data_IF_719243219123
#
_entry.id   IF_719243219123
#
_cell.length_a   1.000
_cell.length_b   1.000
_cell.length_c   1.000
_cell.angle_alpha   90.00
_cell.angle_beta   90.00
_cell.angle_gamma   90.00
#
_symmetry.space_group_name_H-M   'P 1'
#
loop_
_entity.id
_entity.type
_entity.pdbx_description
1 polymer ?
#
# COMPACT_ATOMS: atom_id res chain seq x y z
N UNK A 1 5.28 -3.96 14.84
CA UNK A 1 4.19 -3.75 13.96
C UNK A 1 2.70 -3.39 14.84
N UNK A 2 2.79 -3.40 15.74
CA UNK A 2 1.35 -3.64 17.05
C UNK A 2 0.95 -1.86 17.14
N UNK A 3 2.27 -1.29 17.70
CA UNK A 3 1.96 0.13 17.95
C UNK A 3 1.24 1.29 16.46
N UNK A 4 1.72 0.64 15.73
CA UNK A 4 1.28 2.03 14.40
C UNK A 4 -0.17 1.15 14.24
N UNK A 5 -0.91 -0.21 14.06
CA UNK A 5 -2.15 -0.31 14.12
C UNK A 5 -2.76 -0.27 14.90
N UNK A 6 -2.51 -0.34 16.85
CA UNK A 6 -3.18 0.31 17.71
C UNK A 6 -3.32 1.73 17.04
N UNK A 7 -1.97 2.59 17.17
CA UNK A 7 -2.63 4.41 16.81
C UNK A 7 -3.83 4.07 16.02
N UNK A 8 -3.69 3.65 15.08
CA UNK A 8 -4.99 3.99 13.29
C UNK A 8 -6.09 3.31 14.28
N UNK A 9 -5.94 2.79 14.65
CA UNK A 9 -7.47 2.03 15.78
C UNK A 9 -8.12 2.99 16.42
N UNK A 10 -7.46 3.46 17.02
CA UNK A 10 -7.76 4.21 18.48
C UNK A 10 -8.00 5.65 17.73
N UNK A 11 -7.13 5.94 16.77
CA UNK A 11 -7.69 7.41 15.96
C UNK A 11 -8.71 7.29 15.02
N UNK A 12 -8.88 6.23 14.81
CA UNK A 12 -10.27 5.87 14.05
C UNK A 12 -11.53 5.85 14.69
N UNK A 13 -11.12 5.01 16.12
CA UNK A 13 -12.23 5.20 17.39
C UNK A 13 -12.79 6.86 17.27
N UNK A 14 -11.55 7.76 17.73
CA UNK A 14 -11.74 9.19 17.84
C UNK A 14 -12.22 10.30 17.17
N UNK A 15 -11.97 9.88 15.82
CA UNK A 15 -12.48 10.79 15.07
C UNK A 15 -13.87 10.67 14.71
N UNK A 16 -14.99 9.12 14.61
CA UNK A 16 -16.40 8.87 15.27
C UNK A 16 -17.22 9.08 16.00
N UNK A 17 -16.33 9.47 17.41
CA UNK A 17 -16.54 10.33 18.50
C UNK A 17 -16.67 12.23 17.90
N UNK A 18 -15.74 12.50 17.20
CA UNK A 18 -15.64 13.95 16.82
C UNK A 18 -16.97 13.85 15.82
N UNK A 19 -16.70 13.24 14.76
CA UNK A 19 -18.08 13.02 14.19
C UNK A 19 -19.74 13.38 14.90
N UNK A 20 -19.71 12.36 15.70
CA UNK A 20 -20.73 12.19 16.58
C UNK A 20 -21.48 13.32 17.33
N UNK A 21 -20.20 13.90 18.19
CA UNK A 21 -20.24 15.67 18.23
C UNK A 21 -20.73 16.47 17.49
N UNK A 22 -19.79 16.71 16.44
CA UNK A 22 -20.55 17.49 15.58
C UNK A 22 -21.85 17.60 14.62
N UNK A 23 -22.00 16.17 14.69
CA UNK A 23 -23.60 15.94 14.13
C UNK A 23 -24.64 16.06 15.04
N UNK A 24 -24.03 16.40 16.43
CA UNK A 24 -25.00 16.60 17.05
C UNK A 24 -25.30 17.65 17.55
N UNK A 25 -24.62 18.71 16.80
CA UNK A 25 -24.42 20.21 17.01
C UNK A 25 -25.16 20.73 16.35
N UNK A 26 -26.35 19.85 14.83
CA UNK A 26 -26.68 20.46 14.30
C UNK A 26 -26.45 21.39 13.07
N UNK A 27 -25.30 21.57 13.15
CA UNK A 27 -24.31 22.06 11.90
C UNK A 27 -23.38 21.78 11.41
N UNK A 28 -22.73 21.85 10.11
CA UNK A 28 -20.91 21.42 9.44
C UNK A 28 -21.10 20.23 9.24
N UNK A 29 -22.39 19.45 8.34
CA UNK A 29 -22.46 18.35 7.66
C UNK A 29 -21.60 17.97 6.97
N UNK A 30 -21.04 19.18 5.93
CA UNK A 30 -19.76 18.92 4.84
C UNK A 30 -18.77 18.08 6.04
N UNK A 31 -18.18 18.89 6.87
CA UNK A 31 -17.18 18.63 7.57
C UNK A 31 -17.03 17.29 8.51
N UNK A 32 -18.26 17.04 8.65
CA UNK A 32 -18.49 15.82 8.95
C UNK A 32 -18.29 14.80 8.04
N UNK A 33 -18.87 15.07 6.81
CA UNK A 33 -18.69 14.13 5.75
C UNK A 33 -17.22 14.01 5.37
N UNK A 34 -16.45 14.87 5.40
CA UNK A 34 -14.93 15.20 5.18
C UNK A 34 -14.22 14.23 6.47
N UNK A 35 -14.71 14.26 7.51
CA UNK A 35 -13.63 13.41 8.47
C UNK A 35 -14.04 12.04 8.35
N UNK A 36 -15.34 11.81 8.04
CA UNK A 36 -15.72 10.31 7.47
C UNK A 36 -15.01 9.51 6.37
N UNK A 37 -15.19 10.22 5.15
CA UNK A 37 -14.08 10.18 4.51
C UNK A 37 -12.52 9.74 4.72
N UNK A 38 -11.99 10.37 5.27
CA UNK A 38 -10.62 10.15 6.33
C UNK A 38 -10.61 9.21 6.74
N UNK A 39 -11.53 8.37 7.94
CA UNK A 39 -11.32 7.66 8.70
C UNK A 39 -11.62 6.27 7.85
N UNK A 40 -12.53 6.38 6.77
CA UNK A 40 -12.47 5.27 5.98
C UNK A 40 -11.31 4.99 5.57
N UNK A 41 -10.88 5.98 4.50
CA UNK A 41 -9.02 5.74 4.25
C UNK A 41 -8.32 4.88 5.09
N UNK A 42 -7.95 5.33 6.04
CA UNK A 42 -7.20 5.11 7.12
C UNK A 42 -7.59 3.86 7.69
N UNK A 43 -8.94 3.17 8.25
CA UNK A 43 -9.38 1.62 7.91
C UNK A 43 -9.10 0.61 6.93
N UNK A 44 -9.04 1.47 5.50
CA UNK A 44 -8.32 0.66 4.67
C UNK A 44 -6.81 0.16 4.06
N UNK A 45 -6.04 1.67 4.81
CA UNK A 45 -4.85 1.68 4.53
C UNK A 45 -4.44 0.34 5.89
N UNK A 46 -5.06 0.36 6.86
CA UNK A 46 -4.67 -0.22 8.39
C UNK A 46 -4.68 -1.79 7.59
N UNK A 47 -5.93 -2.23 7.18
CA UNK A 47 -5.78 -3.74 6.54
C UNK A 47 -5.14 -3.93 5.54
N UNK A 48 -4.52 -3.01 4.52
CA UNK A 48 -3.87 -3.15 3.57
C UNK A 48 -2.28 -3.34 4.22
N UNK A 49 -1.60 -2.79 5.21
CA UNK A 49 -0.88 -2.66 5.70
C UNK A 49 -0.66 -4.39 6.70
N UNK A 50 -1.37 -4.26 7.33
CA UNK A 50 -1.49 -5.92 7.97
C UNK A 50 -1.35 -7.20 7.40
N UNK A 51 -1.64 -6.81 6.03
CA UNK A 51 -1.70 -8.00 4.64
C UNK A 51 -0.54 -8.08 4.22
N UNK A 52 0.27 -6.83 4.04
CA UNK A 52 1.49 -7.35 3.55
C UNK A 52 2.74 -6.62 5.00
N UNK A 53 3.13 -7.40 5.58
CA UNK A 53 3.94 -7.00 7.03
C UNK A 53 5.46 -6.92 6.22
N UNK A 54 6.27 -7.68 5.36
CA UNK A 54 7.06 -6.88 4.34
C UNK A 54 7.33 -6.09 3.83
N UNK A 55 6.59 -5.15 3.84
CA UNK A 55 6.76 -3.38 3.09
C UNK A 55 6.65 -2.57 4.01
N UNK A 56 6.73 -3.62 5.82
CA UNK A 56 7.21 -2.47 6.59
C UNK A 56 8.66 -2.99 6.95
N UNK A 57 9.34 -3.44 6.35
CA UNK A 57 10.85 -3.79 6.21
C UNK A 57 11.75 -2.88 5.50
N UNK A 58 10.62 -2.02 4.19
CA UNK A 58 11.46 -0.62 3.48
C UNK A 58 11.54 0.54 4.19
N UNK A 59 12.69 1.06 4.41
CA UNK A 59 12.93 2.26 5.03
C UNK A 59 11.99 3.28 4.67
N UNK A 60 11.40 3.48 3.87
CA UNK A 60 10.65 4.68 2.83
C UNK A 60 9.35 4.59 3.82
N UNK A 61 8.68 3.64 4.06
CA UNK A 61 7.55 2.70 4.33
C UNK A 61 7.60 3.25 5.78
N UNK A 62 8.67 2.50 6.54
CA UNK A 62 9.13 2.68 7.81
C UNK A 62 8.96 4.52 8.34
N UNK A 63 9.64 5.25 7.75
CA UNK A 63 9.55 6.25 8.14
C UNK A 63 8.24 7.23 7.53
N UNK A 64 7.60 6.80 6.52
CA UNK A 64 6.30 7.57 6.19
C UNK A 64 5.12 6.61 7.54
N UNK A 65 5.52 5.74 7.94
CA UNK A 65 4.57 4.86 8.64
C UNK A 65 4.24 5.76 10.32
N UNK A 66 6.25 6.29 10.48
CA UNK A 66 6.23 6.57 11.32
C UNK A 66 5.77 7.97 11.50
N UNK A 67 5.85 8.69 10.68
CA UNK A 67 5.00 10.17 10.45
C UNK A 67 3.90 10.03 10.44
N UNK A 68 2.75 9.49 10.15
CA UNK A 68 1.06 8.94 10.03
C UNK A 68 0.80 8.86 11.82
N UNK A 69 1.89 7.69 12.31
CA UNK A 69 1.92 7.35 13.92
C UNK A 69 1.24 8.48 14.64
N UNK A 70 3.04 9.76 14.38
CA UNK A 70 3.00 10.82 15.01
C UNK A 70 1.62 11.98 14.86
N UNK A 71 1.46 11.90 13.47
CA UNK A 71 0.17 12.70 13.47
C UNK A 71 -0.91 12.24 14.04
N UNK A 72 -1.26 10.82 14.58
CA UNK A 72 -2.36 10.66 14.61
C UNK A 72 -2.21 10.54 16.24
N UNK A 73 -1.08 10.48 16.90
CA UNK A 73 -0.96 10.78 18.20
C UNK A 73 -0.94 12.25 18.56
N UNK A 74 -0.66 13.08 17.69
CA UNK A 74 -0.85 14.97 17.88
C UNK A 74 -2.21 15.08 17.87
N UNK A 75 -3.07 14.42 16.86
CA UNK A 75 -4.72 14.36 16.91
C UNK A 75 -5.35 13.92 18.36
N UNK A 76 -5.10 12.55 18.72
CA UNK A 76 -5.54 12.11 19.83
C UNK A 76 -5.38 13.37 21.23
N UNK A 77 -3.98 13.28 21.73
CA UNK A 77 -3.96 14.50 22.21
C UNK A 77 -4.57 15.57 22.33
N UNK A 78 -4.84 16.37 20.76
CA UNK A 78 -5.63 17.52 20.81
C UNK A 78 -7.32 17.05 21.46
N UNK A 79 -7.66 16.12 21.24
CA UNK A 79 -8.54 15.91 21.03
C UNK A 79 -9.13 15.73 22.87
N UNK A 80 -8.09 14.94 23.22
CA UNK A 80 -7.91 14.81 25.21
C UNK A 80 -8.09 16.23 25.40
N UNK A 81 -7.33 16.71 25.15
CA UNK A 81 -7.38 18.74 25.52
C UNK A 81 -8.67 19.01 25.43
N UNK A 82 -9.67 18.80 24.51
CA UNK A 82 -11.12 18.99 23.97
C UNK A 82 -11.48 18.64 24.78
N UNK A 83 -11.60 17.37 25.40
CA UNK A 83 -12.63 16.60 26.35
C UNK A 83 -12.59 16.89 27.93
N UNK A 84 -11.42 17.54 28.57
CA UNK A 84 -11.20 17.76 29.78
C UNK A 84 -12.42 18.79 30.11
N UNK A 85 -13.07 18.43 30.73
CA UNK A 85 -14.13 19.54 31.54
C UNK A 85 -13.55 19.94 32.72
N UNK A 86 -13.26 21.25 32.71
CA UNK A 86 -12.85 22.35 34.07
C UNK A 86 -11.69 23.10 33.55
N UNK A 87 -11.04 23.16 32.02
CA UNK A 87 -10.21 24.28 31.99
C UNK A 87 -11.23 25.26 31.55
N UNK A 88 -11.29 26.80 31.90
CA UNK A 88 -12.12 27.66 32.08
C UNK A 88 -12.26 27.95 30.11
N UNK A 89 -13.26 27.82 29.99
CA UNK A 89 -13.55 27.73 28.31
C UNK A 89 -13.25 29.30 27.84
N UNK A 90 -12.74 30.11 28.18
CA UNK A 90 -12.10 30.99 27.74
C UNK A 90 -10.89 31.38 26.51
N UNK A 91 -10.37 30.13 26.71
CA UNK A 91 -8.93 30.27 25.86
C UNK A 91 -9.03 29.61 24.41
N UNK A 92 -10.55 29.03 24.04
CA UNK A 92 -10.89 28.11 22.84
C UNK A 92 -12.43 28.67 22.63
N UNK A 93 -12.09 29.50 21.56
CA UNK A 93 -13.68 29.75 20.73
C UNK A 93 -14.01 29.14 20.05
N UNK A 94 -15.41 28.36 19.30
CA UNK A 94 -15.49 27.57 18.51
C UNK A 94 -14.43 27.67 17.58
N UNK A 95 -14.06 28.61 16.86
CA UNK A 95 -13.77 28.88 15.90
C UNK A 95 -12.36 28.48 16.10
N UNK A 96 -11.15 28.98 17.21
CA UNK A 96 -10.10 28.37 17.21
C UNK A 96 -9.83 26.59 17.75
N UNK A 97 -10.77 25.92 18.03
CA UNK A 97 -11.00 24.73 18.29
C UNK A 97 -11.38 23.92 16.42
N UNK A 98 -12.42 24.65 15.63
CA UNK A 98 -12.31 24.31 14.04
C UNK A 98 -11.00 24.19 13.35
N UNK A 99 -10.37 25.56 13.85
CA UNK A 99 -8.92 25.96 12.99
C UNK A 99 -8.18 24.78 13.26
N UNK A 100 -7.88 24.49 14.47
CA UNK A 100 -6.86 23.52 15.07
C UNK A 100 -7.20 21.96 14.66
N UNK A 101 -8.53 21.92 14.83
CA UNK A 101 -8.86 20.09 14.24
C UNK A 101 -8.54 20.44 12.69
N UNK A 102 -9.06 21.62 11.87
CA UNK A 102 -8.81 21.13 10.50
C UNK A 102 -7.16 21.14 9.91
N UNK A 103 -5.77 21.37 11.06
CA UNK A 103 -5.04 21.67 10.91
C UNK A 103 -4.02 20.32 11.22
N UNK A 104 -5.03 19.96 12.36
CA UNK A 104 -5.05 17.96 12.97
C UNK A 104 -5.06 17.22 11.51
N UNK A 105 -6.34 17.41 11.29
CA UNK A 105 -7.14 16.55 10.20
C UNK A 105 -5.87 16.94 8.92
N UNK A 106 -5.56 18.14 8.73
CA UNK A 106 -4.69 17.90 7.17
C UNK A 106 -3.49 17.39 7.68
N UNK A 107 -2.81 17.57 8.42
CA UNK A 107 -1.66 16.83 8.53
C UNK A 107 -1.49 15.25 9.10
N UNK A 108 -2.88 14.37 9.62
CA UNK A 108 -2.87 13.28 9.19
C UNK A 108 -3.19 12.66 7.61
N UNK A 109 -4.00 13.55 6.80
CA UNK A 109 -4.18 13.25 5.62
C UNK A 109 -3.18 13.74 5.16
N UNK A 110 -2.11 14.59 5.38
CA UNK A 110 -0.86 14.35 4.59
C UNK A 110 -0.01 13.23 4.43
N UNK A 111 -0.08 12.87 5.89
CA UNK A 111 0.86 11.41 5.97
C UNK A 111 0.58 10.32 5.58
N UNK A 112 -0.61 10.06 5.41
CA UNK A 112 -1.89 9.13 4.24
C UNK A 112 -1.38 9.11 3.35
N UNK A 113 -1.79 10.46 2.70
CA UNK A 113 -0.93 10.45 1.00
C UNK A 113 0.79 10.37 1.32
N UNK A 114 1.45 10.40 2.14
CA UNK A 114 2.93 9.54 2.22
C UNK A 114 3.22 8.43 2.31
N UNK A 115 1.99 7.75 3.15
CA UNK A 115 2.38 6.06 3.35
C UNK A 115 1.57 5.32 1.85
N UNK A 116 0.53 6.53 1.34
CA UNK A 116 0.08 5.55 -0.31
C UNK A 116 1.16 5.59 -1.33
N UNK A 117 1.94 6.98 -1.33
CA UNK A 117 3.02 6.99 -2.12
C UNK A 117 3.98 6.15 -2.02
N UNK A 118 4.12 5.79 -0.86
CA UNK A 118 5.51 4.77 -0.33
C UNK A 118 4.87 3.58 -1.01
N UNK A 119 3.61 3.09 -0.77
CA UNK A 119 3.14 1.76 -0.94
C UNK A 119 2.94 1.69 -2.43
N UNK A 120 2.88 2.70 -3.35
CA UNK A 120 2.73 2.79 -4.66
C UNK A 120 4.53 2.51 -4.92
N UNK A 121 5.15 3.14 -4.49
CA UNK A 121 6.54 3.11 -5.26
C UNK A 121 7.53 1.78 -4.64
N UNK A 122 7.26 0.45 -3.18
CA UNK A 122 7.46 -0.51 -2.93
C UNK A 122 6.54 -1.13 -4.08
N UNK A 123 5.48 -1.33 -4.33
CA UNK A 123 4.73 -2.24 -5.28
C UNK A 123 5.42 -2.06 -6.99
N UNK A 124 5.72 -1.17 -7.30
CA UNK A 124 6.10 -0.53 -8.34
C UNK A 124 8.38 -0.90 -8.75
N UNK A 125 8.51 -0.96 -7.66
CA UNK A 125 9.63 -1.34 -7.19
C UNK A 125 9.88 -2.88 -7.26
N UNK A 126 8.75 -3.89 -6.94
CA UNK A 126 8.81 -5.32 -6.49
C UNK A 126 8.72 -5.55 -8.10
N UNK A 127 7.33 -4.66 -9.26
CA UNK A 127 7.06 -5.57 -10.06
C UNK A 127 8.14 -4.94 -11.27
N UNK A 128 8.86 -4.39 -10.92
CA UNK A 128 10.16 -3.98 -12.14
C UNK A 128 11.67 -5.31 -11.42
N UNK A 129 11.68 -5.65 -10.25
CA UNK A 129 12.40 -6.72 -10.06
C UNK A 129 11.74 -7.80 -10.52
N UNK A 130 10.60 -8.33 -10.62
CA UNK A 130 10.07 -9.06 -10.64
C UNK A 130 10.13 -9.50 -12.54
N UNK A 131 10.06 -7.91 -12.93
CA UNK A 131 9.92 -8.55 -14.91
C UNK A 131 11.42 -8.64 -15.29
N UNK A 132 12.05 -8.29 -14.07
CA UNK A 132 13.78 -8.46 -14.77
C UNK A 132 14.33 -10.18 -14.30
N UNK A 133 13.42 -10.61 -13.31
CA UNK A 133 13.80 -12.16 -12.94
C UNK A 133 12.70 -13.00 -14.21
N UNK A 134 11.65 -12.59 -14.55
CA UNK A 134 11.51 -13.27 -16.07
C UNK A 134 11.94 -13.02 -17.26
N UNK A 135 12.61 -11.89 -17.62
CA UNK A 135 13.57 -12.12 -18.62
C UNK A 135 15.09 -12.63 -18.59
N UNK A 136 15.25 -12.43 -17.44
CA UNK A 136 16.44 -13.51 -16.67
C UNK A 136 16.19 -15.28 -17.25
N UNK A 137 14.50 -15.85 -16.44
CA UNK A 137 14.20 -16.85 -16.71
C UNK A 137 13.62 -16.95 -17.68
N UNK A 138 13.46 -16.66 -18.82
CA UNK A 138 13.33 -16.91 -20.41
C UNK A 138 13.90 -17.08 -20.81
N UNK A 139 15.59 -16.11 -20.23
CA UNK A 139 16.93 -16.33 -21.40
C UNK A 139 17.45 -17.64 -21.07
N UNK A 140 17.27 -18.53 -19.40
CA UNK A 140 17.84 -19.19 -19.25
C UNK A 140 17.06 -20.19 -19.57
N UNK A 141 15.95 -21.03 -19.55
CA UNK A 141 14.69 -21.59 -20.51
C UNK A 141 15.26 -21.58 -22.14
N UNK A 142 15.30 -20.42 -22.85
CA UNK A 142 16.16 -20.51 -24.17
C UNK A 142 17.56 -21.15 -24.37
N UNK A 143 18.21 -21.09 -23.55
CA UNK A 143 19.67 -21.96 -23.24
C UNK A 143 19.33 -22.95 -23.35
N UNK A 144 18.36 -23.02 -22.07
CA UNK A 144 18.21 -24.70 -21.75
C UNK A 144 18.07 -25.56 -22.87
N UNK A 145 16.97 -24.76 -23.51
CA UNK A 145 16.66 -25.56 -25.06
C UNK A 145 17.50 -25.58 -25.80
N UNK A 146 17.98 -24.54 -26.47
CA UNK A 146 19.54 -24.77 -27.29
C UNK A 146 20.39 -25.68 -26.54
N UNK A 147 20.56 -25.69 -25.38
CA UNK A 147 21.53 -27.04 -25.12
C UNK A 147 21.02 -28.36 -25.28
N UNK A 148 19.20 -28.68 -25.07
CA UNK A 148 19.02 -29.70 -25.22
C UNK A 148 18.73 -30.56 -26.85
N UNK A 149 18.72 -29.41 -28.05
CA UNK A 149 18.98 -29.60 -28.96
C UNK A 149 20.20 -29.74 -29.71
N UNK A 150 21.22 -29.14 -29.17
CA UNK A 150 22.14 -29.46 -29.56
C UNK A 150 23.00 -31.19 -29.10
N UNK A 151 22.67 -31.59 -27.67
CA UNK A 151 22.30 -32.77 -27.54
C UNK A 151 21.63 -33.69 -28.00
N UNK A 152 20.49 -33.77 -28.53
CA UNK A 152 19.63 -34.72 -29.03
C UNK A 152 20.55 -34.67 -30.40
N UNK A 153 21.02 -33.92 -31.33
CA UNK A 153 21.76 -34.01 -32.42
C UNK A 153 23.04 -34.74 -32.47
N UNK A 154 23.65 -34.45 -31.29
CA UNK A 154 25.39 -35.33 -31.13
C UNK A 154 24.47 -36.88 -30.89
N UNK A 155 23.53 -36.88 -30.25
CA UNK A 155 22.65 -38.42 -29.99
C UNK A 155 22.47 -39.11 -31.45
N UNK A 156 21.94 -38.41 -32.27
CA UNK A 156 21.45 -38.74 -33.53
C UNK A 156 22.41 -39.43 -34.34
N UNK A 157 23.65 -38.26 -35.07
CA UNK A 157 24.90 -38.63 -35.48
C UNK A 157 25.45 -39.85 -34.72
N UNK A 158 25.25 -40.16 -33.22
CA UNK A 158 26.13 -40.99 -33.09
C UNK A 158 25.28 -42.25 -32.98
N UNK A 159 24.24 -42.33 -32.95
CA UNK A 159 22.97 -43.51 -33.11
C UNK A 159 22.46 -43.34 -34.43
N UNK A 160 22.63 -43.76 -35.49
CA UNK A 160 21.76 -43.50 -36.22
C UNK A 160 20.17 -44.35 -36.56
N UNK A 161 20.38 -45.73 -35.82
CA UNK A 161 19.54 -46.46 -35.96
C UNK A 161 18.53 -46.44 -34.35
N UNK A 162 18.93 -45.22 -33.75
CA UNK A 162 18.39 -44.94 -32.22
C UNK A 162 16.78 -43.93 -33.18
N UNK A 163 15.61 -44.78 -32.55
CA UNK A 163 14.58 -44.00 -32.74
C UNK A 163 14.12 -42.94 -31.89
N UNK A 164 14.54 -41.45 -31.60
CA UNK A 164 14.26 -40.55 -31.21
C UNK A 164 13.04 -40.09 -31.09
N UNK A 165 12.38 -39.25 -30.48
CA UNK A 165 10.93 -39.00 -30.20
C UNK A 165 11.21 -37.58 -31.19
N UNK A 166 10.22 -37.60 -32.29
CA UNK A 166 10.25 -36.44 -33.00
C UNK A 166 9.29 -35.97 -32.89
N UNK A 167 9.12 -34.85 -31.39
CA UNK A 167 8.61 -34.17 -30.98
C UNK A 167 9.45 -33.10 -30.59
N UNK A 168 10.35 -32.24 -31.18
CA UNK A 168 10.85 -30.96 -30.51
C UNK A 168 10.16 -29.88 -32.09
N UNK A 169 8.97 -30.31 -32.31
CA UNK A 169 8.48 -28.71 -32.74
C UNK A 169 8.49 -27.37 -32.39
N UNK A 170 9.31 -26.23 -33.09
CA UNK A 170 9.74 -25.22 -32.69
C UNK A 170 8.24 -23.83 -32.37
N UNK A 171 7.14 -24.52 -31.73
CA UNK A 171 5.50 -24.25 -31.48
C UNK A 171 5.94 -23.28 -30.84
N UNK A 172 6.70 -23.10 -29.54
CA UNK A 172 7.12 -21.84 -28.63
C UNK A 172 7.65 -20.70 -28.60
N UNK A 173 8.21 -20.34 -29.88
CA UNK A 173 8.21 -19.05 -30.81
C UNK A 173 6.91 -18.18 -30.95
N UNK A 174 6.13 -18.69 -30.75
CA UNK A 174 4.74 -17.47 -30.86
C UNK A 174 5.03 -16.77 -29.63
N UNK A 175 5.23 -15.40 -30.30
CA UNK A 175 4.79 -14.44 -29.69
C UNK A 175 3.75 -13.81 -28.85
N UNK A 176 3.38 -13.19 -27.70
CA UNK A 176 2.24 -12.98 -27.45
C UNK A 176 1.67 -11.47 -28.36
N UNK A 177 1.80 -11.38 -29.39
CA UNK A 177 1.15 -10.21 -30.18
C UNK A 177 -0.34 -10.49 -30.40
N UNK A 178 -0.72 -8.65 -29.02
CA UNK A 178 -1.92 -8.33 -29.37
C UNK A 178 -2.98 -9.13 -27.99
N UNK A 179 -2.95 -8.29 -27.12
CA UNK A 179 -4.10 -9.11 -26.31
C UNK A 179 -4.39 -7.49 -25.12
N UNK A 180 -4.71 -6.56 -26.47
CA UNK A 180 -5.68 -5.02 -26.38
C UNK A 180 -6.01 -4.57 -27.23
N UNK A 181 -7.55 -4.70 -27.38
CA UNK A 181 -8.35 -4.45 -28.35
C UNK A 181 -9.32 -4.64 -27.40
N UNK A 182 -10.04 -3.82 -26.66
CA UNK A 182 -11.02 -3.43 -25.95
C UNK A 182 -11.23 -2.04 -25.21
#
# INVERSE_FOLDING_TARGET
MDTLYSAIKEFVGFGFKIKSALESAKHNMEECRKIDALLLSLRAISKHLQRSPKIMEDDLMRGTAEGLRKALQRASEFVDKCKRKGVPSRAFNAKDIAEKLHGVCFHVLLNMCAVLLAIGVFNSSQQAELKENMAQLRTDVTNTNSMLAKILQIVAAARPDADLPQEVSLSYLATPQHLYAG
#
